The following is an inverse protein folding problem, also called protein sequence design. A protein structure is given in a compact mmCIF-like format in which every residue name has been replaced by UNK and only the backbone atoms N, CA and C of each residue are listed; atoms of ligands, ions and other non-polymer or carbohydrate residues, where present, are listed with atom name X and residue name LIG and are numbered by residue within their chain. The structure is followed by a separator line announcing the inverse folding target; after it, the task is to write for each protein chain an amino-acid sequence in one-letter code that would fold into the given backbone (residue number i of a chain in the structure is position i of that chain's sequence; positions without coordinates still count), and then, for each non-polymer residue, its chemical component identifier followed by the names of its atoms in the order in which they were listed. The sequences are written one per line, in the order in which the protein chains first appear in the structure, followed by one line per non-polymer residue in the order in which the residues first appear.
data_IF_427019131670
#
_entry.id   IF_427019131670
#
_cell.length_a   1.000
_cell.length_b   1.000
_cell.length_c   1.000
_cell.angle_alpha   90.00
_cell.angle_beta   90.00
_cell.angle_gamma   90.00
#
_symmetry.space_group_name_H-M   'P 1'
#
loop_
_entity.id
_entity.type
_entity.pdbx_description
1 polymer ?
#
# COMPACT_ATOMS: atom_id res chain seq x y z
N UNK A 1 13.85 13.87 -31.94
CA UNK A 1 14.77 13.71 -32.10
C UNK A 1 16.31 13.64 -31.80
N UNK A 2 16.94 14.98 -31.42
CA UNK A 2 17.84 14.85 -30.37
C UNK A 2 18.00 13.81 -29.00
N UNK A 3 16.96 14.59 -28.61
CA UNK A 3 16.91 13.73 -27.08
C UNK A 3 16.80 12.37 -26.99
N UNK A 4 15.99 11.63 -28.00
CA UNK A 4 16.08 10.25 -28.14
C UNK A 4 17.36 9.53 -28.20
N UNK A 5 18.57 10.24 -29.10
CA UNK A 5 19.54 10.25 -29.46
C UNK A 5 20.30 10.15 -28.37
N UNK A 6 20.19 10.76 -27.52
CA UNK A 6 20.93 11.17 -25.87
C UNK A 6 20.47 9.75 -25.08
N UNK A 7 19.09 9.51 -25.31
CA UNK A 7 18.54 8.27 -24.50
C UNK A 7 19.37 7.09 -24.82
N UNK A 8 19.08 7.18 -26.09
CA UNK A 8 19.85 5.75 -26.66
C UNK A 8 21.05 5.04 -26.39
N UNK A 9 21.80 6.26 -26.27
CA UNK A 9 23.34 5.85 -25.42
C UNK A 9 22.90 5.74 -23.91
N UNK A 10 22.50 5.84 -23.10
CA UNK A 10 22.23 5.36 -22.21
C UNK A 10 21.70 4.19 -21.94
N UNK A 11 20.61 3.88 -22.74
CA UNK A 11 19.51 2.54 -22.90
C UNK A 11 20.59 1.36 -23.53
N UNK A 12 22.01 1.92 -24.59
CA UNK A 12 22.39 0.58 -24.65
C UNK A 12 23.69 0.45 -23.62
N UNK A 13 23.88 1.19 -22.84
CA UNK A 13 24.66 0.59 -21.46
C UNK A 13 24.42 0.39 -20.46
N UNK A 14 23.11 1.41 -19.72
CA UNK A 14 22.54 1.06 -18.30
C UNK A 14 21.06 1.14 -18.45
N UNK A 15 20.58 0.21 -19.14
CA UNK A 15 19.03 0.35 -19.25
C UNK A 15 18.37 0.04 -18.24
N UNK A 16 18.64 -0.92 -17.98
CA UNK A 16 18.19 -0.41 -16.22
C UNK A 16 18.03 0.69 -15.58
N UNK A 17 19.24 1.25 -15.15
CA UNK A 17 19.44 2.79 -14.70
C UNK A 17 18.12 3.34 -15.14
N UNK A 18 18.10 3.33 -16.74
CA UNK A 18 17.22 4.57 -17.54
C UNK A 18 15.95 4.29 -17.21
N UNK A 19 15.47 3.04 -17.29
CA UNK A 19 13.76 2.66 -17.16
C UNK A 19 13.19 2.85 -15.40
N UNK A 20 13.88 2.36 -14.52
CA UNK A 20 14.09 2.49 -13.10
C UNK A 20 14.05 4.20 -12.71
N UNK A 21 14.55 4.61 -13.72
CA UNK A 21 14.79 6.44 -13.40
C UNK A 21 13.26 7.44 -13.73
N UNK A 22 12.87 6.89 -15.33
CA UNK A 22 11.62 7.33 -15.95
C UNK A 22 10.63 6.84 -15.27
N UNK A 23 10.80 5.79 -14.74
CA UNK A 23 9.47 4.75 -13.58
C UNK A 23 9.07 5.36 -12.48
N UNK A 24 10.00 6.00 -11.83
CA UNK A 24 10.33 7.00 -10.94
C UNK A 24 9.97 8.61 -11.04
N UNK A 25 10.30 8.52 -11.80
CA UNK A 25 10.02 10.38 -12.34
C UNK A 25 9.01 10.68 -12.93
N UNK A 26 7.76 9.20 -13.48
CA UNK A 26 6.66 9.25 -14.03
C UNK A 26 5.96 9.05 -13.21
N UNK A 27 6.14 8.09 -12.11
CA UNK A 27 5.08 7.59 -11.06
C UNK A 27 4.60 8.58 -9.86
N UNK A 28 5.94 9.59 -9.75
CA UNK A 28 6.26 10.55 -8.47
C UNK A 28 6.79 12.06 -8.85
N UNK A 29 6.38 12.38 -10.54
CA UNK A 29 5.87 13.74 -11.21
C UNK A 29 5.50 14.75 -9.77
N UNK A 30 6.28 15.93 -9.61
CA UNK A 30 5.83 16.41 -8.55
C UNK A 30 4.13 17.44 -8.23
N UNK A 31 3.34 17.98 -9.67
CA UNK A 31 2.38 18.98 -9.80
C UNK A 31 1.29 17.61 -9.55
N UNK A 32 1.37 16.37 -9.61
CA UNK A 32 0.23 15.66 -8.98
C UNK A 32 0.16 14.77 -7.88
N UNK A 33 1.47 15.13 -7.56
CA UNK A 33 1.61 14.79 -6.11
C UNK A 33 1.60 16.04 -5.13
N UNK A 34 1.58 16.90 -5.54
CA UNK A 34 1.42 18.17 -4.59
C UNK A 34 -0.19 18.87 -4.58
N UNK A 35 -1.11 18.49 -5.72
CA UNK A 35 -2.58 18.14 -5.83
C UNK A 35 -3.38 17.27 -4.99
N UNK A 36 -2.29 16.29 -4.89
CA UNK A 36 -3.44 15.20 -3.62
C UNK A 36 -2.96 15.64 -2.71
N UNK A 37 -2.42 16.01 -2.13
CA UNK A 37 -1.80 16.72 -0.81
C UNK A 37 -2.83 18.27 -0.49
N UNK A 38 -2.81 19.03 -1.35
CA UNK A 38 -3.94 20.04 -1.24
C UNK A 38 -5.44 19.35 -1.42
N UNK A 39 -5.63 18.37 -2.10
CA UNK A 39 -6.89 17.84 -2.03
C UNK A 39 -7.39 17.12 -0.73
N UNK A 40 -6.25 16.93 0.06
CA UNK A 40 -6.26 16.61 1.37
C UNK A 40 -6.57 17.46 2.42
N UNK A 41 -5.73 18.19 2.47
CA UNK A 41 -5.70 19.35 3.46
C UNK A 41 -6.33 20.65 3.40
N UNK A 42 -6.53 20.81 2.40
CA UNK A 42 -6.87 22.22 1.71
C UNK A 42 -6.09 23.11 0.77
N UNK A 43 -6.58 24.39 0.58
CA UNK A 43 -5.80 25.10 -0.03
C UNK A 43 -4.94 25.70 1.56
N UNK A 44 -3.88 25.85 1.06
CA UNK A 44 -2.75 26.54 1.88
C UNK A 44 -2.11 27.86 1.56
N UNK A 45 -1.82 29.06 1.38
CA UNK A 45 -1.12 29.76 0.73
C UNK A 45 0.72 30.18 1.24
N UNK A 46 0.61 29.33 2.55
CA UNK A 46 1.97 29.39 3.21
C UNK A 46 3.14 28.01 2.63
N UNK A 47 2.87 27.58 1.65
CA UNK A 47 3.53 26.64 1.50
C UNK A 47 4.76 26.61 1.23
N UNK A 48 5.77 26.82 1.93
CA UNK A 48 7.53 26.98 1.13
C UNK A 48 7.70 25.22 1.20
N UNK A 49 7.01 24.38 1.96
CA UNK A 49 7.68 23.00 1.91
C UNK A 49 6.33 22.00 1.06
N UNK A 50 6.52 21.92 0.05
CA UNK A 50 5.70 20.83 -0.54
C UNK A 50 5.64 19.51 -0.59
N UNK A 51 4.81 18.45 -0.56
CA UNK A 51 4.56 17.39 -0.63
C UNK A 51 5.31 16.38 -1.62
N UNK A 52 5.70 16.96 -2.99
CA UNK A 52 6.59 16.25 -3.83
C UNK A 52 7.62 16.06 -3.26
N UNK A 53 8.25 16.92 -2.54
CA UNK A 53 9.69 17.79 -1.86
C UNK A 53 9.92 16.62 -0.61
N UNK A 54 8.99 16.53 -0.35
CA UNK A 54 8.85 15.33 1.30
C UNK A 54 9.37 14.05 0.81
N UNK A 55 8.21 13.82 -0.16
CA UNK A 55 8.51 12.63 -0.84
C UNK A 55 9.56 12.17 -1.58
N UNK A 56 10.37 13.28 -2.27
CA UNK A 56 12.02 12.85 -2.83
C UNK A 56 13.02 12.80 -1.69
N UNK A 57 12.90 13.52 -0.46
CA UNK A 57 13.84 13.95 0.59
C UNK A 57 13.63 11.70 1.20
N UNK A 58 12.53 11.54 1.96
CA UNK A 58 11.76 10.38 2.00
C UNK A 58 12.03 9.04 0.89
N UNK A 59 12.41 9.32 -0.51
CA UNK A 59 12.74 8.49 -1.24
C UNK A 59 14.03 7.93 -1.42
N UNK A 60 14.76 9.28 -1.06
CA UNK A 60 16.14 9.07 -0.86
C UNK A 60 16.53 8.36 0.37
N UNK A 61 16.10 8.34 1.29
CA UNK A 61 15.79 7.63 2.58
C UNK A 61 15.86 6.11 2.37
N UNK A 62 14.51 6.06 1.92
CA UNK A 62 13.99 4.44 2.34
C UNK A 62 15.12 3.67 0.60
N UNK A 63 15.37 4.54 -0.01
CA UNK A 63 16.24 3.45 -1.00
C UNK A 63 17.59 3.78 -0.34
N UNK A 64 17.86 4.09 0.75
CA UNK A 64 19.54 4.28 1.17
C UNK A 64 20.21 4.73 0.30
N UNK A 65 19.70 5.51 -0.57
CA UNK A 65 20.79 7.10 -0.63
C UNK A 65 21.29 7.48 0.16
N UNK A 66 20.40 7.95 1.50
CA UNK A 66 20.96 8.76 2.28
C UNK A 66 20.52 8.25 3.61
N UNK A 67 21.51 7.96 4.60
CA UNK A 67 21.32 7.12 5.65
C UNK A 67 20.20 7.77 6.84
N UNK A 68 19.57 8.96 6.86
CA UNK A 68 18.44 9.69 7.17
C UNK A 68 17.81 11.35 6.78
N UNK A 69 16.85 11.60 7.46
CA UNK A 69 16.19 12.63 6.47
C UNK A 69 17.37 13.71 6.87
N UNK A 70 17.39 14.27 8.02
CA UNK A 70 19.25 15.16 7.84
C UNK A 70 20.19 14.87 7.42
N UNK A 71 20.37 14.03 6.66
CA UNK A 71 21.49 13.55 5.40
C UNK A 71 21.14 13.97 4.24
N UNK A 72 19.89 13.58 3.77
CA UNK A 72 19.05 14.07 2.83
C UNK A 72 19.15 15.75 2.51
N UNK A 73 18.32 16.35 3.50
CA UNK A 73 18.38 17.38 3.67
C UNK A 73 19.39 18.34 3.20
N UNK A 74 20.51 18.36 3.90
CA UNK A 74 21.95 18.70 3.71
C UNK A 74 22.28 18.29 1.88
N UNK A 75 21.87 17.20 1.53
CA UNK A 75 22.34 17.09 0.32
C UNK A 75 21.35 17.62 -0.75
N UNK A 76 19.85 18.00 -0.44
CA UNK A 76 19.54 19.00 -1.31
C UNK A 76 19.85 20.30 -1.47
N UNK A 77 19.92 20.16 -2.64
CA UNK A 77 20.04 21.70 -3.51
C UNK A 77 19.40 22.34 -3.18
N UNK A 78 19.23 23.98 -2.83
CA UNK A 78 18.62 25.07 -3.02
C UNK A 78 16.48 24.88 -1.94
N UNK A 79 17.18 24.01 -0.76
CA UNK A 79 15.69 23.98 0.19
C UNK A 79 15.57 25.20 0.56
N UNK A 80 14.44 25.51 0.03
CA UNK A 80 13.78 26.64 0.60
C UNK A 80 13.35 27.02 2.10
N UNK A 81 13.77 25.89 2.89
CA UNK A 81 12.57 25.72 4.74
C UNK A 81 14.38 24.86 5.08
N UNK A 82 14.06 25.81 6.80
CA UNK A 82 14.99 25.16 7.49
C UNK A 82 14.90 23.61 7.74
N UNK A 83 15.58 22.94 8.68
CA UNK A 83 15.74 21.36 8.74
C UNK A 83 14.71 21.32 9.69
N UNK A 84 14.55 22.57 10.82
CA UNK A 84 13.49 22.39 11.82
C UNK A 84 11.85 22.44 11.12
N UNK A 85 12.17 23.00 9.95
CA UNK A 85 10.77 23.37 8.99
C UNK A 85 10.53 21.38 8.76
N UNK A 86 11.32 21.43 8.01
CA UNK A 86 10.99 19.71 7.90
C UNK A 86 10.71 18.63 8.85
N UNK A 87 11.03 18.45 10.26
CA UNK A 87 11.14 17.96 11.34
C UNK A 87 9.90 18.07 11.52
N UNK A 88 9.34 19.43 11.68
CA UNK A 88 8.21 20.00 12.22
C UNK A 88 6.65 19.37 11.04
N UNK A 89 7.25 19.33 9.76
CA UNK A 89 6.49 18.81 8.76
C UNK A 89 6.03 17.37 8.82
N UNK A 90 7.01 16.81 8.95
CA UNK A 90 7.05 14.70 8.99
C UNK A 90 5.88 14.44 10.48
N UNK A 91 5.57 14.72 11.36
CA UNK A 91 4.99 14.36 11.84
C UNK A 91 3.16 14.35 11.45
N UNK A 92 3.28 15.59 11.08
CA UNK A 92 1.75 16.17 10.76
C UNK A 92 1.58 15.75 9.35
N UNK A 93 2.27 14.69 8.93
CA UNK A 93 1.68 14.31 7.58
C UNK A 93 0.34 13.51 7.82
N UNK A 94 -0.81 13.94 7.02
CA UNK A 94 -1.67 12.99 7.14
C UNK A 94 -1.77 11.93 6.65
N UNK A 95 -2.05 10.58 7.38
CA UNK A 95 -2.24 9.52 6.91
C UNK A 95 -2.83 9.17 5.43
N UNK A 96 -3.90 9.61 4.99
CA UNK A 96 -4.45 9.70 3.94
C UNK A 96 -3.83 10.67 2.77
N UNK A 97 -2.62 11.17 2.90
CA UNK A 97 -1.71 11.21 1.82
C UNK A 97 -0.93 10.53 2.12
N UNK A 98 -0.48 9.37 2.63
CA UNK A 98 0.63 8.39 2.24
C UNK A 98 -0.53 7.35 1.76
N UNK A 99 -1.58 7.38 2.06
CA UNK A 99 -2.67 6.13 0.94
C UNK A 99 -2.81 6.34 -0.59
N UNK A 100 -3.32 7.78 -0.51
CA UNK A 100 -3.46 8.41 -2.08
C UNK A 100 -2.32 8.51 -2.55
N UNK A 101 -0.67 8.66 -2.28
CA UNK A 101 0.44 8.64 -2.57
C UNK A 101 0.36 7.17 -3.23
N UNK A 102 -0.11 5.94 -2.43
CA UNK A 102 -0.06 4.32 -2.96
C UNK A 102 -0.80 4.00 -4.30
N UNK A 103 -2.27 4.96 -3.96
CA UNK A 103 -3.52 4.43 -4.91
C UNK A 103 -2.87 5.09 -6.09
N UNK A 104 -2.02 6.46 -6.22
CA UNK A 104 -1.76 7.25 -7.28
C UNK A 104 -0.36 6.41 -8.10
N UNK A 105 0.77 6.03 -7.64
CA UNK A 105 1.87 5.69 -8.43
C UNK A 105 0.92 4.32 -8.74
N UNK A 106 0.08 3.58 -8.17
CA UNK A 106 -0.34 2.70 -8.90
C UNK A 106 -1.51 2.63 -9.71
N UNK A 107 -2.01 3.67 -9.48
CA UNK A 107 -3.07 4.24 -10.93
C UNK A 107 -1.95 4.60 -12.39
N UNK A 108 -0.86 5.23 -12.22
CA UNK A 108 -0.10 5.86 -12.90
C UNK A 108 0.73 4.28 -13.16
N UNK A 109 1.10 3.34 -12.83
CA UNK A 109 1.63 2.44 -13.22
C UNK A 109 1.21 1.20 -13.86
N UNK A 110 0.24 1.12 -13.78
CA UNK A 110 -0.76 0.33 -14.39
C UNK A 110 -0.53 0.20 -16.16
N UNK A 111 -0.99 1.21 -16.58
CA UNK A 111 -1.08 1.55 -17.63
C UNK A 111 0.48 1.33 -18.42
N UNK A 112 1.67 1.41 -17.47
CA UNK A 112 2.98 0.82 -18.29
C UNK A 112 3.10 -0.28 -18.44
N UNK A 113 2.42 -1.12 -16.84
CA UNK A 113 2.69 -2.36 -17.22
C UNK A 113 1.88 -3.23 -17.91
N UNK A 114 1.17 -2.84 -18.20
CA UNK A 114 -0.02 -3.23 -19.51
C UNK A 114 0.72 -2.88 -20.99
N UNK A 115 1.47 -1.67 -21.07
CA UNK A 115 1.66 -1.38 -22.18
C UNK A 115 2.80 -2.39 -22.67
N UNK A 116 3.66 -2.61 -21.31
CA UNK A 116 5.14 -3.92 -21.08
C UNK A 116 4.58 -5.47 -21.37
N UNK A 117 3.08 -5.59 -21.42
CA UNK A 117 2.98 -6.92 -21.33
C UNK A 117 3.34 -7.38 -19.84
N UNK A 118 3.63 -6.36 -19.06
CA UNK A 118 4.63 -7.41 -17.52
C UNK A 118 2.89 -7.47 -16.90
N UNK A 119 2.05 -7.77 -17.10
CA UNK A 119 0.96 -8.00 -16.38
C UNK A 119 0.96 -9.72 -16.53
N UNK A 120 1.49 -10.27 -15.17
CA UNK A 120 0.34 -11.76 -15.47
C UNK A 120 -1.11 -12.04 -15.26
N UNK A 121 -1.27 -13.41 -15.84
CA UNK A 121 -2.85 -13.58 -15.88
C UNK A 121 -3.32 -13.37 -14.45
N UNK A 122 -4.66 -12.98 -14.19
CA UNK A 122 -5.68 -13.26 -13.10
C UNK A 122 -5.64 -14.52 -12.51
N UNK A 123 -5.08 -15.08 -11.06
CA UNK A 123 -5.56 -16.55 -10.78
C UNK A 123 -6.56 -17.20 -10.90
N UNK A 124 -7.81 -16.18 -11.05
CA UNK A 124 -9.15 -16.58 -11.14
C UNK A 124 -9.58 -15.85 -12.52
N UNK A 125 -10.03 -16.63 -13.85
CA UNK A 125 -10.46 -15.80 -14.74
C UNK A 125 -12.13 -14.84 -14.82
N UNK A 126 -11.83 -13.64 -15.14
CA UNK A 126 -13.46 -12.75 -14.61
C UNK A 126 -13.09 -12.00 -13.22
N UNK A 127 -12.34 -12.53 -12.58
CA UNK A 127 -11.70 -11.98 -11.00
C UNK A 127 -10.32 -10.71 -11.06
N UNK A 128 -10.74 -10.07 -10.11
CA UNK A 128 -10.32 -8.79 -10.01
C UNK A 128 -9.46 -9.35 -8.79
N UNK A 129 -7.83 -9.99 -8.49
CA UNK A 129 -7.33 -10.41 -7.82
C UNK A 129 -6.93 -9.31 -6.87
N UNK A 130 -7.34 -9.71 -5.04
CA UNK A 130 -6.73 -8.52 -3.96
C UNK A 130 -5.99 -9.66 -3.26
N UNK A 131 -4.65 -9.01 -2.78
CA UNK A 131 -3.86 -10.06 -1.37
C UNK A 131 -3.97 -8.96 -0.69
N UNK A 132 -5.16 -9.46 0.69
CA UNK A 132 -4.49 -8.49 1.72
C UNK A 132 -3.60 -9.03 3.16
N UNK A 133 -2.96 -8.46 3.29
CA UNK A 133 -1.66 -8.34 4.03
C UNK A 133 -1.61 -7.46 5.03
N UNK A 134 -1.17 -8.03 6.59
CA UNK A 134 -0.82 -7.11 7.78
C UNK A 134 0.37 -6.59 7.73
N UNK A 135 0.96 -5.19 7.75
CA UNK A 135 2.28 -5.24 8.27
C UNK A 135 2.35 -4.09 9.06
N UNK A 136 3.08 -4.72 10.61
CA UNK A 136 3.56 -3.57 11.39
C UNK A 136 4.49 -2.79 11.42
N UNK A 137 4.83 -1.73 10.95
CA UNK A 137 5.78 -1.10 11.13
C UNK A 137 6.87 -1.26 12.02
N UNK A 138 8.22 -1.35 11.54
CA UNK A 138 9.33 -1.62 11.93
C UNK A 138 9.43 -0.50 13.55
N UNK A 139 10.20 -1.77 14.30
CA UNK A 139 10.49 -0.58 15.90
C UNK A 139 11.19 0.55 15.60
N UNK A 140 10.39 1.39 16.72
CA UNK A 140 10.95 2.61 16.78
C UNK A 140 11.93 3.14 17.96
N UNK A 141 13.19 3.72 17.65
CA UNK A 141 14.08 4.31 18.98
C UNK A 141 12.99 4.59 20.19
N UNK A 142 13.74 4.08 21.09
CA UNK A 142 13.06 4.67 22.44
C UNK A 142 13.29 5.96 23.06
N UNK A 143 12.71 7.07 22.52
CA UNK A 143 13.10 8.64 22.75
C UNK A 143 11.53 8.72 23.87
N UNK A 144 10.65 8.09 23.91
CA UNK A 144 9.47 8.35 25.01
C UNK A 144 10.48 8.05 26.44
N UNK A 145 10.53 9.08 26.98
CA UNK A 145 11.06 9.41 28.22
C UNK A 145 10.86 8.52 29.75
N UNK A 146 9.20 7.96 29.20
CA UNK A 146 8.77 6.92 29.84
C UNK A 146 8.63 5.52 29.82
N UNK A 147 9.37 5.54 28.56
CA UNK A 147 9.66 3.76 28.53
C UNK A 147 11.48 3.48 28.68
N UNK A 148 12.02 4.72 29.32
CA UNK A 148 13.55 4.31 29.75
C UNK A 148 13.82 3.10 30.16
N UNK A 149 12.95 2.65 31.19
CA UNK A 149 13.51 1.46 32.29
C UNK A 149 12.33 0.49 31.89
N UNK A 150 11.89 0.85 30.85
CA UNK A 150 10.66 -0.66 29.83
C UNK A 150 11.34 -1.20 29.38
N UNK A 151 11.65 -2.80 29.44
CA UNK A 151 12.00 -3.55 28.37
C UNK A 151 11.12 -4.03 27.17
N UNK A 152 9.83 -3.35 26.97
CA UNK A 152 9.55 -2.85 25.76
C UNK A 152 9.34 -1.85 24.85
N UNK A 153 9.51 -1.50 23.68
CA UNK A 153 9.84 -0.26 23.11
C UNK A 153 8.30 -0.08 22.60
N UNK A 154 7.81 1.27 22.41
CA UNK A 154 6.37 1.86 21.40
C UNK A 154 6.09 1.17 20.20
N UNK A 155 5.14 0.54 20.42
CA UNK A 155 4.58 -0.10 18.99
C UNK A 155 4.02 1.53 18.04
N UNK A 156 5.04 1.85 16.74
CA UNK A 156 4.71 2.66 15.98
C UNK A 156 3.46 2.67 15.38
N UNK A 157 2.83 1.97 14.93
CA UNK A 157 2.01 1.96 13.94
C UNK A 157 1.55 0.43 12.96
N UNK A 158 0.91 0.51 12.10
CA UNK A 158 0.33 -0.78 11.18
C UNK A 158 -0.34 0.04 10.09
N UNK A 159 -0.37 -1.15 9.25
CA UNK A 159 -1.19 -0.90 7.75
C UNK A 159 -1.72 -2.44 7.09
N UNK A 160 -2.84 -2.17 6.77
CA UNK A 160 -3.07 -3.38 5.51
C UNK A 160 -2.58 -2.82 3.88
N UNK A 161 -1.82 -3.39 3.20
CA UNK A 161 -1.62 -3.57 2.07
C UNK A 161 -2.30 -4.42 1.39
N UNK A 162 -2.89 -3.75 0.16
CA UNK A 162 -3.94 -4.12 -0.88
C UNK A 162 -2.89 -4.67 -1.75
N UNK A 163 -2.37 -5.67 -2.08
CA UNK A 163 -1.91 -5.82 -3.72
C UNK A 163 -3.06 -6.47 -4.65
N UNK A 164 -2.43 -6.11 -6.18
CA UNK A 164 -2.69 -6.40 -7.14
C UNK A 164 -1.61 -7.47 -7.46
N UNK A 165 -1.92 -9.28 -7.70
CA UNK A 165 -1.15 -10.11 -7.88
C UNK A 165 -0.64 -9.81 -9.30
N UNK A 166 -1.79 -9.48 -10.67
CA UNK A 166 -2.00 -9.73 -11.84
C UNK A 166 -0.52 -8.36 -12.60
N UNK A 167 -0.61 -7.35 -11.72
CA UNK A 167 0.22 -6.20 -11.85
C UNK A 167 1.61 -6.05 -10.75
N UNK A 168 1.57 -6.85 -10.11
CA UNK A 168 2.58 -6.17 -9.03
C UNK A 168 2.02 -5.52 -8.71
N UNK A 169 1.61 -4.62 -8.15
CA UNK A 169 1.49 -3.34 -7.34
C UNK A 169 0.80 -3.08 -6.43
N UNK A 170 1.03 -2.68 -5.39
CA UNK A 170 0.21 -2.25 -3.99
C UNK A 170 -0.88 -1.25 -4.74
N UNK A 171 -2.08 -1.74 -4.89
CA UNK A 171 -2.80 -0.99 -4.93
C UNK A 171 -3.71 0.24 -3.95
N UNK A 172 -3.73 -0.53 -2.93
CA UNK A 172 -4.13 0.21 -2.00
C UNK A 172 -3.21 0.50 -0.66
N UNK A 173 -3.34 1.12 0.68
CA UNK A 173 -2.89 1.12 1.57
C UNK A 173 -3.62 1.66 2.73
N UNK A 174 -4.21 0.66 3.89
CA UNK A 174 -5.06 1.70 5.11
C UNK A 174 -3.96 1.53 6.50
N UNK A 175 -3.32 3.01 6.54
CA UNK A 175 -2.79 3.31 7.34
C UNK A 175 -3.23 3.46 8.53
N UNK A 176 -2.54 2.91 10.11
CA UNK A 176 -3.16 3.28 10.81
C UNK A 176 -1.85 3.23 11.95
N UNK A 177 -2.08 4.74 12.56
CA UNK A 177 -0.93 4.80 13.41
C UNK A 177 -1.25 4.40 15.42
N UNK A 178 -2.27 4.16 15.58
CA UNK A 178 -2.52 3.00 16.30
C UNK A 178 -1.70 1.93 16.23
N UNK A 179 -0.18 1.61 16.98
CA UNK A 179 -0.15 0.43 16.88
C UNK A 179 -0.27 -1.09 17.46
N UNK A 180 -1.30 -0.53 18.77
CA UNK A 180 -1.90 -1.47 19.34
C UNK A 180 -3.88 -1.68 19.50
N UNK A 181 -3.73 -1.05 18.29
CA UNK A 181 -5.09 -1.17 17.79
C UNK A 181 -4.88 -2.60 17.08
N UNK A 182 -6.17 -3.25 17.02
CA UNK A 182 -6.19 -4.52 16.27
C UNK A 182 -6.17 -4.59 14.63
N UNK A 183 -5.22 -5.47 14.24
CA UNK A 183 -5.18 -4.95 12.32
C UNK A 183 -6.61 -4.72 11.98
N UNK A 184 -7.67 -5.82 12.36
CA UNK A 184 -8.88 -6.08 12.18
C UNK A 184 -9.92 -4.97 12.05
N UNK A 185 -9.54 -4.04 12.71
CA UNK A 185 -10.27 -2.55 12.77
C UNK A 185 -9.89 -1.80 11.62
N UNK A 186 -9.38 -2.31 10.49
CA UNK A 186 -8.68 -1.67 9.41
C UNK A 186 -9.84 -2.16 8.37
N UNK A 187 -10.51 -3.32 8.43
CA UNK A 187 -11.12 -4.71 7.40
C UNK A 187 -12.45 -3.58 7.12
N UNK A 188 -13.02 -2.51 7.64
CA UNK A 188 -14.20 -1.66 7.34
C UNK A 188 -13.57 -1.18 6.08
N UNK A 189 -12.76 -0.43 6.04
CA UNK A 189 -12.28 0.81 4.98
C UNK A 189 -11.71 -0.36 3.50
N UNK A 190 -11.31 -1.52 4.14
CA UNK A 190 -11.21 -2.08 3.30
C UNK A 190 -12.02 -3.21 2.35
N UNK A 191 -13.55 -3.03 3.25
CA UNK A 191 -14.55 -3.61 2.90
C UNK A 191 -15.17 -2.42 1.84
N UNK A 192 -15.17 -1.10 2.14
CA UNK A 192 -15.21 -0.40 1.52
C UNK A 192 -15.17 -0.15 -0.23
N UNK A 193 -13.76 -0.57 -0.60
CA UNK A 193 -13.46 -0.54 -1.87
C UNK A 193 -13.39 -1.63 -2.86
N UNK A 194 -14.43 -2.59 -2.14
CA UNK A 194 -14.78 -3.96 -2.69
C UNK A 194 -15.76 -3.81 -3.83
N UNK A 195 -15.56 -3.84 -4.90
CA UNK A 195 -16.18 -3.65 -6.02
C UNK A 195 -16.61 -5.51 -6.48
N UNK A 196 -17.86 -5.42 -7.22
CA UNK A 196 -18.24 -6.57 -7.90
C UNK A 196 -17.07 -7.16 -8.54
N UNK A 197 -17.16 -8.61 -8.69
CA UNK A 197 -16.21 -9.33 -9.19
C UNK A 197 -14.49 -9.40 -8.49
N UNK A 198 -14.87 -8.57 -7.67
CA UNK A 198 -13.28 -8.69 -6.64
C UNK A 198 -13.18 -9.73 -5.98
N UNK A 199 -12.04 -10.19 -5.75
CA UNK A 199 -11.39 -11.49 -5.29
C UNK A 199 -10.43 -11.30 -4.09
N UNK A 200 -10.91 -11.84 -2.87
CA UNK A 200 -9.87 -10.97 -1.68
C UNK A 200 -9.00 -12.41 -1.28
N UNK A 201 -8.20 -11.95 -1.44
CA UNK A 201 -7.35 -13.52 -0.84
C UNK A 201 -6.41 -12.85 0.14
N UNK A 202 -6.73 -13.20 1.53
CA UNK A 202 -5.82 -13.46 2.82
C UNK A 202 -5.76 -14.59 3.85
N UNK A 203 -4.91 -14.59 4.97
CA UNK A 203 -4.63 -15.07 5.80
C UNK A 203 -5.64 -15.63 6.65
N UNK A 204 -5.71 -16.35 7.77
CA UNK A 204 -6.19 -16.77 8.92
C UNK A 204 -6.94 -15.54 9.78
N UNK A 205 -5.69 -14.73 9.66
CA UNK A 205 -6.14 -13.61 10.54
C UNK A 205 -7.16 -12.85 10.34
N UNK A 206 -7.49 -12.52 9.33
CA UNK A 206 -8.57 -11.79 8.37
C UNK A 206 -9.75 -12.72 8.12
N UNK A 207 -10.12 -13.96 8.90
CA UNK A 207 -11.36 -14.57 8.43
C UNK A 207 -12.19 -14.09 10.05
N UNK A 208 -12.63 -13.53 9.14
CA UNK A 208 -14.12 -12.76 10.71
C UNK A 208 -15.27 -12.74 9.78
N UNK A 209 -16.49 -12.93 10.46
CA UNK A 209 -18.19 -12.72 9.85
C UNK A 209 -17.88 -11.89 9.39
N UNK A 210 -18.08 -10.57 10.05
CA UNK A 210 -18.02 -9.00 9.51
C UNK A 210 -17.33 -8.93 7.99
N UNK A 211 -16.13 -9.64 8.39
CA UNK A 211 -15.12 -9.32 6.89
C UNK A 211 -15.55 -10.35 5.90
N UNK A 212 -16.07 -11.63 5.77
CA UNK A 212 -16.67 -11.90 4.82
C UNK A 212 -17.88 -11.89 4.65
N UNK A 213 -19.10 -11.47 5.33
CA UNK A 213 -20.04 -11.38 4.94
C UNK A 213 -20.30 -9.96 4.06
N UNK A 214 -19.25 -8.84 4.66
CA UNK A 214 -19.17 -7.68 3.67
C UNK A 214 -18.65 -7.80 2.57
N UNK A 215 -17.20 -8.33 2.61
CA UNK A 215 -17.11 -8.83 0.63
C UNK A 215 -18.18 -8.94 0.37
N UNK A 216 -19.07 -10.35 0.41
CA UNK A 216 -20.36 -10.68 -0.28
C UNK A 216 -21.04 -10.03 -0.42
N UNK A 217 -21.83 -8.84 0.83
CA UNK A 217 -22.74 -8.20 0.55
C UNK A 217 -22.25 -6.80 -0.50
N UNK A 218 -21.07 -6.66 -0.92
CA UNK A 218 -20.22 -6.04 -2.01
C UNK A 218 -20.41 -6.68 -3.44
N UNK A 219 -20.76 -7.75 -3.32
CA UNK A 219 -21.07 -8.17 -4.53
C UNK A 219 -19.13 -8.89 -4.82
N UNK A 220 -18.56 -8.71 -3.91
CA UNK A 220 -17.33 -9.38 -4.09
C UNK A 220 -17.29 -11.21 -3.55
N UNK A 221 -16.06 -11.77 -3.74
CA UNK A 221 -15.84 -13.06 -3.31
C UNK A 221 -14.58 -13.00 -2.33
N UNK A 222 -13.89 -13.82 -1.61
CA UNK A 222 -13.03 -14.39 -0.99
C UNK A 222 -12.57 -15.79 -1.00
N UNK A 223 -11.57 -15.57 -0.97
CA UNK A 223 -10.52 -16.78 -0.66
C UNK A 223 -9.63 -16.96 0.39
N UNK A 224 -9.81 -16.97 1.50
CA UNK A 224 -9.32 -16.88 3.05
C UNK A 224 -9.45 -18.36 3.98
N UNK A 225 -8.12 -18.40 4.09
CA UNK A 225 -8.31 -19.77 5.13
C UNK A 225 -9.16 -19.40 6.72
N UNK A 226 -9.98 -20.26 6.58
CA UNK A 226 -10.78 -20.55 7.60
C UNK A 226 -9.92 -20.31 9.17
N UNK A 227 -10.31 -19.46 9.89
CA UNK A 227 -9.92 -19.73 11.36
C UNK A 227 -10.82 -20.00 12.10
N UNK A 228 -10.84 -21.01 13.24
CA UNK A 228 -11.37 -21.46 14.55
C UNK A 228 -12.67 -20.76 15.06
N UNK A 229 -12.01 -20.10 15.55
CA UNK A 229 -12.82 -19.00 16.21
C UNK A 229 -13.79 -17.67 16.39
N UNK A 230 -13.37 -17.11 14.79
CA UNK A 230 -13.76 -15.73 14.52
C UNK A 230 -14.80 -15.89 13.92
N UNK A 231 -14.73 -16.95 13.45
CA UNK A 231 -16.01 -16.87 12.00
C UNK A 231 -17.26 -17.49 12.53
N UNK A 232 -18.49 -16.36 13.20
CA UNK A 232 -19.75 -17.05 12.99
C UNK A 232 -20.65 -17.43 11.97
N UNK A 233 -21.28 -18.71 11.70
CA UNK A 233 -22.71 -18.60 10.46
C UNK A 233 -23.74 -19.16 10.93
N UNK A 234 -24.38 -19.69 10.28
CA UNK A 234 -25.44 -20.36 10.18
C UNK A 234 -25.56 -21.46 9.14
N UNK A 235 -26.24 -22.32 9.13
CA UNK A 235 -26.23 -23.55 8.52
C UNK A 235 -27.32 -23.79 7.65
N UNK A 236 -27.26 -23.36 6.46
CA UNK A 236 -28.31 -23.67 5.54
C UNK A 236 -28.43 -24.82 4.69
N UNK A 237 -27.55 -25.38 4.56
CA UNK A 237 -27.36 -26.55 4.08
C UNK A 237 -26.14 -27.67 4.34
N UNK A 238 -26.79 -28.96 4.05
CA UNK A 238 -25.63 -29.99 4.00
C UNK A 238 -24.52 -29.58 3.29
N UNK A 239 -23.04 -30.41 3.15
CA UNK A 239 -22.52 -30.17 2.43
C UNK A 239 -22.22 -31.28 1.49
N UNK A 240 -21.93 -30.61 0.06
CA UNK A 240 -22.51 -31.10 -0.98
C UNK A 240 -20.84 -31.50 -1.71
N UNK A 241 -20.35 -32.59 -1.79
CA UNK A 241 -19.18 -32.99 -2.41
C UNK A 241 -19.39 -32.55 -3.97
N UNK A 242 -18.11 -32.07 -4.19
CA UNK A 242 -18.18 -31.25 -6.14
C UNK A 242 -16.68 -31.76 -6.21
N UNK A 243 -15.58 -32.62 -5.65
CA UNK A 243 -14.87 -33.27 -6.02
C UNK A 243 -13.10 -33.37 -5.33
N UNK A 244 -12.29 -34.14 -6.22
CA UNK A 244 -10.72 -34.14 -5.46
C UNK A 244 -10.00 -33.60 -6.34
N UNK A 245 -9.18 -32.81 -5.43
CA UNK A 245 -7.71 -32.57 -6.26
C UNK A 245 -6.61 -33.50 -5.68
N UNK A 246 -5.34 -33.75 -5.98
CA UNK A 246 -4.57 -34.54 -5.85
C UNK A 246 -3.71 -34.36 -4.02
N UNK A 247 -4.24 -33.04 -3.92
CA UNK A 247 -4.15 -32.56 -2.12
C UNK A 247 -5.43 -32.57 -1.31
N UNK A 248 -6.34 -32.92 -1.78
CA UNK A 248 -7.81 -32.76 -1.12
C UNK A 248 -8.82 -32.95 -1.58
N UNK A 249 -10.33 -32.61 -0.66
CA UNK A 249 -11.58 -32.91 -1.48
C UNK A 249 -12.04 -31.58 -1.07
N UNK A 250 -13.08 -31.21 -2.03
CA UNK A 250 -13.61 -29.29 -1.62
C UNK A 250 -14.80 -30.23 -1.74
N UNK A 251 -15.52 -29.65 -1.11
CA UNK A 251 -16.81 -29.34 -1.09
C UNK A 251 -18.00 -27.94 -1.09
N UNK A 252 -18.88 -27.77 -1.20
CA UNK A 252 -19.85 -26.04 -0.86
C UNK A 252 -21.03 -26.95 -0.39
N UNK A 253 -21.63 -25.58 0.19
CA UNK A 253 -22.57 -25.45 1.30
C UNK A 253 -23.02 -23.54 1.29
N UNK A 254 -24.34 -23.83 1.28
CA UNK A 254 -24.55 -22.38 1.54
C UNK A 254 -24.24 -21.92 3.36
N UNK A 255 -24.31 -20.66 3.64
CA UNK A 255 -24.07 -20.26 4.81
C UNK A 255 -25.36 -18.88 4.52
N UNK A 256 -25.36 -18.55 5.97
CA UNK A 256 -25.88 -17.40 6.42
C UNK A 256 -25.57 -16.90 7.51
#
# INVERSE_FOLDING_TARGET
MLLNRVIDRFLARTPMAVAIRGTLEYAFAPEPLDAIFEAIVGDRDDRQLLFSTCADLMGTVVTRVNRSMSAAYRAAEDMPVSLSAVYQRLPRMPLAAGRELVRHTAERLEPVVRAMNGAAADPLPGYRTKVLDGNHLAHTPRRLKILRDVAAGPLPGQSLVVLDPALGLARDVIPCADGHAQERSLLEAVIETIRTKDLVIADRNFCTTRFVFGIAARGGSFVIRRHAATLSWEKESAWESRGRTDTGAWRNRRLS
#
